data_IF_028220770906
#
_entry.id   IF_028220770906
#
_cell.length_a   1.000
_cell.length_b   1.000
_cell.length_c   1.000
_cell.angle_alpha   90.00
_cell.angle_beta   90.00
_cell.angle_gamma   90.00
#
_symmetry.space_group_name_H-M   'P 1'
#
loop_
_entity.id
_entity.type
_entity.pdbx_description
1 polymer ?
#
# COMPACT_ATOMS: atom_id res chain seq x y z
N UNK A 1 31.33 5.18 18.42
CA UNK A 1 30.66 6.02 17.74
C UNK A 1 29.85 5.07 16.58
N UNK A 2 29.02 4.89 16.76
CA UNK A 2 28.70 3.49 15.47
C UNK A 2 27.81 4.05 14.53
N UNK A 3 27.21 5.33 14.86
CA UNK A 3 26.19 6.48 13.98
C UNK A 3 26.18 7.74 13.49
N UNK A 4 27.41 8.09 14.32
CA UNK A 4 27.91 9.22 14.01
C UNK A 4 26.36 10.53 14.53
N UNK A 5 25.67 10.31 16.02
CA UNK A 5 24.46 10.95 16.00
C UNK A 5 25.61 11.95 16.77
N UNK A 6 25.07 13.37 16.85
CA UNK A 6 25.83 14.09 18.05
C UNK A 6 25.32 14.39 19.36
N UNK A 7 26.40 14.44 20.09
CA UNK A 7 25.97 13.89 21.31
C UNK A 7 25.28 15.06 22.16
N UNK A 8 24.81 16.47 21.11
CA UNK A 8 24.12 17.37 22.10
C UNK A 8 22.40 17.29 21.70
N UNK A 9 21.75 16.16 20.49
CA UNK A 9 20.70 16.27 19.94
C UNK A 9 19.90 15.62 21.30
N UNK A 10 18.71 16.07 20.76
CA UNK A 10 17.87 15.24 21.93
C UNK A 10 17.70 13.73 21.73
N UNK A 11 17.33 13.25 22.63
CA UNK A 11 17.40 11.08 22.35
C UNK A 11 16.14 11.15 21.57
N UNK A 12 16.69 9.46 21.20
CA UNK A 12 15.54 9.17 20.03
C UNK A 12 13.95 9.01 20.57
N UNK A 13 13.07 9.64 20.47
CA UNK A 13 11.60 9.09 20.48
C UNK A 13 11.43 8.68 19.51
N UNK A 14 10.39 7.56 19.30
CA UNK A 14 9.26 6.48 18.26
C UNK A 14 8.77 7.44 17.47
N UNK A 15 7.77 8.12 18.34
CA UNK A 15 6.92 9.15 17.78
C UNK A 15 7.37 10.95 18.61
N UNK A 16 6.91 11.77 18.04
CA UNK A 16 7.24 13.03 18.75
C UNK A 16 5.62 13.86 18.84
N UNK A 17 5.49 14.00 20.08
CA UNK A 17 3.61 14.37 19.96
C UNK A 17 4.21 16.04 20.11
N UNK A 18 5.48 16.80 19.59
CA UNK A 18 5.53 17.98 19.20
C UNK A 18 4.83 18.60 17.78
N UNK A 19 5.10 17.20 16.94
CA UNK A 19 4.91 17.22 15.28
C UNK A 19 3.16 17.07 15.16
N UNK A 20 2.90 18.18 15.54
CA UNK A 20 1.02 17.57 14.60
C UNK A 20 1.21 17.60 13.76
N UNK A 21 1.18 15.89 12.62
CA UNK A 21 0.94 15.83 11.60
C UNK A 21 -0.52 15.95 11.30
N UNK A 22 -1.77 15.85 12.28
CA UNK A 22 -3.17 16.10 11.99
C UNK A 22 -3.82 17.69 11.87
N UNK A 23 -3.34 18.41 12.04
CA UNK A 23 -3.28 19.89 11.25
C UNK A 23 -2.85 19.85 9.57
N UNK A 24 -2.16 18.98 9.28
CA UNK A 24 -1.89 18.64 7.42
C UNK A 24 -2.54 18.37 6.91
N UNK A 25 -4.07 17.94 6.56
CA UNK A 25 -4.83 17.00 6.19
C UNK A 25 -5.05 18.36 4.98
N UNK A 26 -4.34 18.03 3.55
CA UNK A 26 -4.31 18.95 2.50
C UNK A 26 -4.95 18.19 1.99
N UNK A 27 -5.53 17.23 2.05
CA UNK A 27 -5.60 16.20 1.08
C UNK A 27 -6.99 15.20 1.58
N UNK A 28 -8.12 15.37 1.21
CA UNK A 28 -9.08 14.35 1.77
C UNK A 28 -8.56 12.68 0.70
N UNK A 29 -8.20 12.80 -0.13
CA UNK A 29 -7.72 11.64 -0.83
C UNK A 29 -6.42 12.08 -1.74
N UNK A 30 -6.02 10.65 -1.63
CA UNK A 30 -4.61 10.54 -2.71
C UNK A 30 -4.83 10.42 -4.32
N UNK A 31 -6.35 9.89 -4.81
CA UNK A 31 -6.84 9.69 -6.24
C UNK A 31 -5.95 10.39 -7.07
N UNK A 32 -5.95 11.71 -7.02
CA UNK A 32 -5.54 13.12 -8.04
C UNK A 32 -4.19 13.13 -8.05
N UNK A 33 -3.71 12.59 -6.95
CA UNK A 33 -1.59 12.39 -6.96
C UNK A 33 -1.72 11.04 -8.21
N UNK A 34 -2.07 10.02 -7.84
CA UNK A 34 -2.22 8.95 -8.54
C UNK A 34 -2.69 8.95 -9.98
N UNK A 35 -3.88 10.03 -10.14
CA UNK A 35 -3.66 10.30 -12.02
C UNK A 35 -2.78 10.94 -12.21
N UNK A 36 -2.28 11.69 -11.33
CA UNK A 36 -0.99 12.46 -12.03
C UNK A 36 0.04 12.08 -12.42
N UNK A 37 0.17 10.73 -11.35
CA UNK A 37 1.45 10.21 -11.82
C UNK A 37 1.06 9.03 -13.18
N UNK A 38 0.05 8.40 -12.70
CA UNK A 38 -0.47 7.93 -14.32
C UNK A 38 -0.46 8.69 -15.39
N UNK A 39 -0.68 9.93 -15.27
CA UNK A 39 -0.58 11.04 -16.79
C UNK A 39 0.99 11.14 -17.13
N UNK A 40 2.05 10.78 -16.28
CA UNK A 40 3.60 10.93 -16.65
C UNK A 40 4.01 10.08 -17.61
N UNK A 41 2.90 8.48 -17.91
CA UNK A 41 3.03 7.93 -18.90
C UNK A 41 4.39 6.86 -18.87
N UNK A 42 4.80 6.92 -17.16
CA UNK A 42 5.97 6.56 -16.86
C UNK A 42 5.96 4.91 -16.75
N UNK A 43 6.87 3.52 -16.88
CA UNK A 43 6.35 2.56 -16.71
C UNK A 43 6.50 2.15 -15.03
N UNK A 44 5.56 2.15 -14.40
CA UNK A 44 5.43 1.81 -13.32
C UNK A 44 4.50 0.63 -12.32
N UNK A 45 5.15 0.02 -12.11
CA UNK A 45 4.62 -1.05 -10.93
C UNK A 45 4.54 -0.11 -9.18
N UNK A 46 3.30 -0.82 -9.17
CA UNK A 46 2.75 0.07 -8.00
C UNK A 46 2.40 -1.19 -6.48
N UNK A 47 2.46 -1.16 -5.53
CA UNK A 47 1.72 -2.39 -4.33
C UNK A 47 0.91 -1.33 -3.45
N UNK A 48 -0.10 -1.77 -3.20
CA UNK A 48 -0.54 -1.24 -2.03
C UNK A 48 -1.08 -2.66 -1.01
N UNK A 49 -0.13 -2.45 -0.25
CA UNK A 49 -0.55 -3.74 1.42
C UNK A 49 -0.98 -3.12 2.21
N UNK A 50 -2.04 -4.39 2.25
CA UNK A 50 -2.73 -3.65 4.25
C UNK A 50 -3.15 -4.91 4.88
N UNK A 51 -2.75 -4.93 6.24
CA UNK A 51 -2.65 -5.95 6.33
C UNK A 51 -4.86 -6.64 6.90
N UNK A 52 -5.30 -7.86 7.46
CA UNK A 52 -6.50 -8.22 7.23
C UNK A 52 -6.97 -7.86 8.59
N UNK A 53 -5.95 -7.65 9.80
CA UNK A 53 -6.80 -7.54 11.25
C UNK A 53 -6.53 -6.12 11.41
N UNK A 54 -5.71 -4.87 10.68
CA UNK A 54 -5.66 -3.46 11.61
C UNK A 54 -6.91 -2.89 10.96
N UNK A 55 -7.35 -2.25 12.08
CA UNK A 55 -8.49 -1.16 12.04
C UNK A 55 -8.27 0.09 12.03
N UNK A 56 -6.91 0.45 12.11
CA UNK A 56 -6.60 2.06 11.24
C UNK A 56 -6.63 2.43 10.22
N UNK A 57 -6.22 1.50 9.02
CA UNK A 57 -6.09 1.66 7.78
C UNK A 57 -6.34 -0.15 7.44
N UNK A 58 -7.45 -0.45 7.09
CA UNK A 58 -8.25 -1.15 6.75
C UNK A 58 -8.35 -1.71 5.40
N UNK A 59 -8.03 -3.62 5.00
CA UNK A 59 -8.36 -3.76 3.52
C UNK A 59 -9.30 -3.21 2.97
N UNK A 60 -10.65 -2.64 3.61
CA UNK A 60 -11.63 -2.21 3.19
C UNK A 60 -11.76 -1.29 2.44
N UNK A 61 -10.76 -0.26 3.15
CA UNK A 61 -10.87 1.29 2.69
C UNK A 61 -10.10 1.35 1.62
N UNK A 62 -8.77 0.13 1.30
CA UNK A 62 -7.90 0.31 0.11
C UNK A 62 -8.55 -0.57 -0.87
N UNK A 63 -9.34 -1.33 -0.69
CA UNK A 63 -9.68 -1.67 -1.67
C UNK A 63 -11.05 -0.82 -2.48
N UNK A 64 -11.90 -0.35 -1.34
CA UNK A 64 -12.68 0.95 -2.09
C UNK A 64 -12.02 1.73 -3.02
N UNK A 65 -10.66 2.25 -2.06
CA UNK A 65 -9.73 3.33 -2.79
C UNK A 65 -9.71 2.96 -4.64
N UNK A 66 -8.84 1.73 -4.40
CA UNK A 66 -8.38 0.99 -5.68
C UNK A 66 -9.38 0.52 -6.53
N UNK A 67 -10.78 0.70 -6.57
CA UNK A 67 -11.77 -0.09 -7.25
C UNK A 67 -12.82 1.32 -7.69
N UNK A 68 -12.68 2.59 -6.96
CA UNK A 68 -13.04 3.77 -6.97
C UNK A 68 -12.16 4.70 -8.13
N UNK A 69 -10.68 4.36 -7.66
CA UNK A 69 -9.67 4.89 -8.77
C UNK A 69 -9.94 4.08 -10.07
N UNK A 70 -9.67 2.83 -10.06
CA UNK A 70 -9.87 2.54 -11.81
C UNK A 70 -10.99 2.47 -12.57
N UNK A 71 -12.35 2.87 -11.46
CA UNK A 71 -13.63 3.12 -12.60
C UNK A 71 -13.01 5.02 -13.15
N UNK A 72 -12.53 5.27 -12.35
CA UNK A 72 -12.28 6.92 -12.97
C UNK A 72 -11.46 7.08 -14.03
N UNK A 73 -10.30 5.78 -14.44
CA UNK A 73 -9.45 5.82 -15.42
C UNK A 73 -10.33 5.07 -16.47
N UNK A 74 -10.90 4.46 -16.07
CA UNK A 74 -11.77 3.11 -16.72
C UNK A 74 -11.98 3.61 -18.09
N UNK A 75 -12.60 4.97 -18.23
CA UNK A 75 -13.13 5.48 -19.61
C UNK A 75 -12.09 6.02 -20.87
N UNK A 76 -10.57 6.56 -19.84
CA UNK A 76 -10.08 7.08 -20.59
C UNK A 76 -9.15 6.05 -21.15
N UNK A 77 -8.60 5.05 -20.40
CA UNK A 77 -7.05 4.18 -20.50
C UNK A 77 -7.96 3.02 -21.01
N UNK A 78 -9.18 2.71 -20.97
CA UNK A 78 -9.83 1.09 -20.91
C UNK A 78 -9.13 0.38 -19.65
N UNK A 79 -8.78 0.47 -18.45
CA UNK A 79 -8.79 -0.07 -17.24
C UNK A 79 -9.60 -1.48 -16.76
N UNK A 80 -8.63 -2.22 -16.33
CA UNK A 80 -8.93 -3.72 -16.13
C UNK A 80 -8.59 -4.06 -15.13
N UNK A 81 -9.17 -5.52 -14.50
CA UNK A 81 -8.80 -5.66 -13.38
C UNK A 81 -8.87 -7.15 -12.82
N UNK A 82 -7.72 -7.91 -12.40
CA UNK A 82 -7.93 -9.52 -12.19
C UNK A 82 -9.04 -10.00 -11.27
N UNK A 83 -9.43 -11.20 -11.33
CA UNK A 83 -10.24 -11.70 -10.05
C UNK A 83 -9.72 -11.37 -8.92
N UNK A 84 -9.70 -11.80 -7.45
CA UNK A 84 -8.72 -12.04 -6.46
C UNK A 84 -8.47 -13.45 -6.47
N UNK A 85 -6.99 -13.77 -6.21
CA UNK A 85 -5.97 -14.42 -6.12
C UNK A 85 -5.85 -14.82 -4.66
N UNK A 86 -5.67 -16.27 -4.25
CA UNK A 86 -4.77 -16.49 -3.16
C UNK A 86 -3.04 -16.21 -3.43
N UNK A 87 -2.33 -16.09 -2.82
CA UNK A 87 -1.27 -16.02 -2.67
C UNK A 87 -0.35 -16.98 -1.30
N UNK A 88 0.26 -17.99 -2.11
CA UNK A 88 0.83 -18.81 -0.99
C UNK A 88 2.47 -18.78 -0.49
N UNK A 89 2.60 -18.66 0.97
CA UNK A 89 4.01 -18.56 1.37
C UNK A 89 4.22 -19.69 2.10
N UNK A 90 5.65 -20.67 1.70
CA UNK A 90 6.55 -21.32 1.95
C UNK A 90 7.82 -20.98 2.68
N UNK A 91 7.91 -21.41 4.26
CA UNK A 91 9.17 -21.01 4.98
C UNK A 91 10.35 -21.57 4.37
N UNK A 92 10.17 -22.73 4.08
CA UNK A 92 11.14 -23.49 3.38
C UNK A 92 11.12 -24.98 3.07
N UNK A 93 11.49 -25.80 2.11
CA UNK A 93 11.35 -27.29 1.23
C UNK A 93 10.34 -28.33 2.23
N UNK A 94 10.63 -27.91 3.37
CA UNK A 94 9.98 -29.28 5.10
C UNK A 94 9.02 -28.71 4.87
N UNK A 95 8.29 -27.46 4.95
CA UNK A 95 6.81 -26.66 5.15
C UNK A 95 5.93 -26.78 4.34
N UNK A 96 4.66 -27.17 4.35
CA UNK A 96 3.72 -26.99 3.54
C UNK A 96 3.36 -25.60 3.55
N UNK A 97 3.10 -25.16 1.97
CA UNK A 97 2.81 -23.82 1.60
C UNK A 97 1.11 -23.71 2.59
N UNK A 98 1.22 -22.17 3.29
CA UNK A 98 0.08 -21.51 4.10
C UNK A 98 -0.21 -20.43 3.24
N UNK A 99 -1.73 -20.26 3.24
CA UNK A 99 -2.16 -18.82 2.82
C UNK A 99 -1.68 -17.80 3.43
N UNK A 100 -1.25 -16.76 2.90
CA UNK A 100 0.18 -15.98 3.26
C UNK A 100 -0.94 -14.41 2.96
N UNK A 101 -1.53 -14.13 1.59
CA UNK A 101 -2.38 -13.64 1.24
C UNK A 101 -3.54 -13.39 -0.07
N UNK A 102 -4.40 -12.88 -0.01
CA UNK A 102 -5.08 -12.12 -1.10
C UNK A 102 -4.07 -10.88 -2.27
N UNK A 103 -4.23 -11.24 -3.24
CA UNK A 103 -3.99 -10.43 -4.53
C UNK A 103 -4.91 -9.84 -5.37
N UNK A 104 -5.31 -8.92 -6.01
CA UNK A 104 -5.87 -8.07 -6.90
C UNK A 104 -4.96 -7.22 -7.73
N UNK A 105 -5.30 -7.52 -8.93
CA UNK A 105 -3.84 -6.73 -9.45
C UNK A 105 -5.23 -5.84 -10.53
N UNK A 106 -4.85 -4.44 -11.03
CA UNK A 106 -5.24 -3.39 -11.84
C UNK A 106 -4.35 -3.05 -12.70
N UNK A 107 -4.73 -2.56 -14.05
CA UNK A 107 -4.03 -2.48 -14.84
C UNK A 107 -4.53 -1.12 -15.60
N UNK A 108 -4.22 0.21 -14.41
CA UNK A 108 -5.06 1.42 -14.19
C UNK A 108 -4.36 2.08 -15.78
N UNK A 109 -3.38 1.84 -16.34
CA UNK A 109 -2.89 2.66 -17.84
C UNK A 109 -2.66 1.41 -18.68
N UNK A 110 -1.75 1.56 -19.88
CA UNK A 110 -1.01 0.59 -20.70
C UNK A 110 0.66 0.61 -19.80
N UNK A 111 0.66 1.62 -19.18
CA UNK A 111 2.13 1.67 -18.66
C UNK A 111 2.23 1.79 -16.89
N UNK A 112 0.89 1.53 -16.18
CA UNK A 112 0.71 1.87 -14.58
C UNK A 112 0.10 0.60 -14.88
N UNK A 113 0.60 -0.09 -13.78
CA UNK A 113 -0.01 -1.03 -12.92
C UNK A 113 -0.21 -1.17 -11.14
N UNK A 114 -1.25 -1.83 -10.86
CA UNK A 114 -1.44 -1.57 -9.45
C UNK A 114 -2.11 -2.91 -8.82
N UNK A 115 -1.11 -3.43 -7.72
CA UNK A 115 -1.63 -4.99 -6.95
C UNK A 115 -2.11 -4.25 -5.67
N UNK A 116 -3.25 -4.73 -5.08
CA UNK A 116 -3.61 -4.40 -3.81
C UNK A 116 -3.11 -5.94 -3.28
N UNK A 117 -2.81 -6.14 -2.02
CA UNK A 117 -2.36 -7.12 -1.05
C UNK A 117 -3.10 -7.07 0.02
N UNK A 118 -3.75 -8.38 0.49
CA UNK A 118 -4.09 -8.44 1.81
C UNK A 118 -3.01 -9.19 2.62
N UNK A 119 -2.25 -9.12 3.69
CA UNK A 119 -1.58 -9.80 4.87
C UNK A 119 -2.50 -10.78 5.56
N UNK A 120 -2.57 -11.97 5.91
CA UNK A 120 -3.28 -12.56 6.62
C UNK A 120 -2.50 -12.65 8.35
N UNK A 121 -2.90 -11.93 9.01
CA UNK A 121 -3.16 -11.91 10.38
C UNK A 121 -1.78 -11.03 11.11
N UNK A 122 -1.75 -10.18 9.77
CA UNK A 122 -0.59 -9.16 10.14
C UNK A 122 -1.41 -7.78 10.87
N UNK A 123 -0.73 -7.22 11.57
CA UNK A 123 -1.22 -6.07 12.06
C UNK A 123 -0.93 -4.42 11.46
N UNK A 124 -0.68 -3.40 11.67
CA UNK A 124 -0.65 -2.22 10.87
C UNK A 124 0.92 -2.15 10.88
N UNK A 125 1.81 -2.93 11.73
CA UNK A 125 3.08 -3.30 11.24
C UNK A 125 3.61 -4.50 10.97
N UNK A 126 3.19 -4.99 9.56
CA UNK A 126 3.61 -6.01 8.68
C UNK A 126 4.47 -6.76 9.01
N UNK A 127 5.66 -6.04 9.04
CA UNK A 127 7.21 -6.61 9.25
C UNK A 127 7.39 -7.65 10.82
N UNK A 128 6.57 -7.14 11.72
CA UNK A 128 6.81 -7.37 13.34
C UNK A 128 6.82 -8.91 13.47
#
# INVERSE_FOLDING_TARGET
MLFHILDYVQKFSFCSDTLNYTSLYKYFSLKDTFKSIMALNYPLRTLIYTDDVDLACGMMESQLFDEDMNKDVQAMYGSSYSSRKEWTYQYGHGYYPTLACYQKSFKMTPNFSLDLLSVKGGSHFVPT
#
